data_IF_697020669218
#
_entry.id   IF_697020669218
#
_cell.length_a   1.000
_cell.length_b   1.000
_cell.length_c   1.000
_cell.angle_alpha   90.00
_cell.angle_beta   90.00
_cell.angle_gamma   90.00
#
_symmetry.space_group_name_H-M   'P 1'
#
loop_
_entity.id
_entity.type
_entity.pdbx_description
1 polymer ?
#
# COMPACT_ATOMS: atom_id res chain seq x y z
N UNK A 1 -17.36 72.26 -61.12
CA UNK A 1 -17.76 71.98 -59.84
C UNK A 1 -16.20 71.42 -59.13
N UNK A 2 -15.31 71.91 -58.96
CA UNK A 2 -14.21 71.61 -57.98
C UNK A 2 -14.44 70.88 -56.48
N UNK A 3 -14.26 69.77 -56.28
CA UNK A 3 -14.38 69.68 -54.80
C UNK A 3 -13.30 70.10 -54.30
N UNK A 4 -12.81 70.96 -53.63
CA UNK A 4 -11.77 71.18 -52.65
C UNK A 4 -11.49 70.15 -51.72
N UNK A 5 -10.17 69.41 -51.88
CA UNK A 5 -9.84 68.22 -51.40
C UNK A 5 -9.17 68.69 -50.04
N UNK A 6 -9.12 69.78 -49.82
CA UNK A 6 -8.13 70.44 -48.79
C UNK A 6 -9.09 70.69 -47.88
N UNK A 7 -10.30 71.67 -48.17
CA UNK A 7 -11.19 71.52 -46.93
C UNK A 7 -11.93 69.99 -46.44
N UNK A 8 -12.44 69.27 -47.50
CA UNK A 8 -12.32 68.23 -47.04
C UNK A 8 -11.49 67.02 -46.14
N UNK A 9 -10.12 67.19 -46.54
CA UNK A 9 -9.01 66.97 -45.42
C UNK A 9 -9.08 67.22 -43.72
N UNK A 10 -9.17 68.80 -44.07
CA UNK A 10 -9.13 69.86 -42.59
C UNK A 10 -10.43 69.58 -41.67
N UNK A 11 -11.60 69.08 -42.27
CA UNK A 11 -12.66 68.71 -41.58
C UNK A 11 -12.85 67.50 -41.24
N UNK A 12 -12.36 66.41 -41.88
CA UNK A 12 -12.21 65.20 -41.33
C UNK A 12 -11.69 64.93 -41.37
N UNK A 13 -10.25 64.94 -41.51
CA UNK A 13 -8.87 64.40 -40.97
C UNK A 13 -8.99 63.63 -39.42
N UNK A 14 -8.84 64.83 -38.65
CA UNK A 14 -8.91 64.05 -37.20
C UNK A 14 -10.39 62.32 -36.95
N UNK A 15 -11.16 62.79 -38.02
CA UNK A 15 -12.37 61.96 -37.53
C UNK A 15 -11.96 60.60 -38.10
N UNK A 16 -11.23 60.78 -39.06
CA UNK A 16 -10.43 59.38 -40.18
C UNK A 16 -9.32 58.72 -39.22
N UNK A 17 -8.27 59.57 -38.51
CA UNK A 17 -7.43 59.35 -37.63
C UNK A 17 -8.46 58.60 -36.56
N UNK A 18 -9.40 58.67 -36.20
CA UNK A 18 -9.64 58.19 -35.02
C UNK A 18 -10.27 56.76 -35.55
N UNK A 19 -10.97 56.86 -36.16
CA UNK A 19 -11.73 55.69 -36.89
C UNK A 19 -10.18 54.41 -36.84
N UNK A 20 -8.90 55.20 -38.06
CA UNK A 20 -7.78 54.10 -38.13
C UNK A 20 -7.37 53.67 -36.82
N UNK A 21 -7.47 54.72 -35.69
CA UNK A 21 -6.62 54.68 -34.20
C UNK A 21 -7.78 53.35 -33.38
N UNK A 22 -9.12 53.75 -33.34
CA UNK A 22 -10.11 52.18 -33.51
C UNK A 22 -10.00 51.00 -33.96
N UNK A 23 -9.74 50.63 -35.28
CA UNK A 23 -9.52 49.92 -35.65
C UNK A 23 -8.56 49.16 -35.75
N UNK A 24 -7.43 49.73 -35.57
CA UNK A 24 -6.30 49.17 -35.35
C UNK A 24 -5.77 48.98 -33.88
N UNK A 25 -6.70 49.30 -33.11
CA UNK A 25 -6.95 48.78 -31.38
C UNK A 25 -7.88 47.74 -31.53
N UNK A 26 -8.56 47.93 -32.17
CA UNK A 26 -9.61 46.23 -32.34
C UNK A 26 -8.94 45.28 -32.48
N UNK A 27 -8.05 45.44 -33.66
CA UNK A 27 -6.89 44.44 -34.34
C UNK A 27 -5.75 43.93 -33.34
N UNK A 28 -5.40 44.97 -32.57
CA UNK A 28 -4.61 45.00 -31.90
C UNK A 28 -5.14 44.29 -30.61
N UNK A 29 -6.39 44.37 -30.02
CA UNK A 29 -6.64 43.51 -28.76
C UNK A 29 -7.03 42.16 -29.83
N UNK A 30 -7.84 41.82 -30.74
CA UNK A 30 -8.21 40.63 -31.44
C UNK A 30 -6.88 39.49 -31.40
N UNK A 31 -5.73 40.21 -31.63
CA UNK A 31 -4.81 39.46 -31.63
C UNK A 31 -3.84 39.54 -30.38
N UNK A 32 -4.13 40.12 -29.54
CA UNK A 32 -3.88 39.82 -28.22
C UNK A 32 -4.49 38.74 -27.54
N UNK A 33 -6.05 38.48 -27.62
CA UNK A 33 -6.58 37.86 -27.42
C UNK A 33 -6.29 36.13 -27.65
N UNK A 34 -5.71 36.08 -28.91
CA UNK A 34 -5.48 35.08 -29.40
C UNK A 34 -4.16 34.41 -29.12
N UNK A 35 -3.21 35.11 -28.99
CA UNK A 35 -1.90 34.90 -28.58
C UNK A 35 -2.11 34.39 -27.29
N UNK A 36 -2.99 35.05 -26.11
CA UNK A 36 -3.43 34.77 -24.89
C UNK A 36 -3.94 33.38 -24.75
N UNK A 37 -4.73 33.05 -25.59
CA UNK A 37 -5.72 31.89 -26.05
C UNK A 37 -4.75 30.77 -26.01
N UNK A 38 -3.67 30.95 -26.77
CA UNK A 38 -2.71 29.86 -27.15
C UNK A 38 -1.69 29.64 -26.32
N UNK A 39 -1.25 30.91 -25.50
CA UNK A 39 -0.40 30.38 -23.98
C UNK A 39 -1.03 29.72 -23.46
N UNK A 40 -2.50 30.15 -22.56
CA UNK A 40 -3.01 29.33 -21.91
C UNK A 40 -3.27 27.55 -22.06
N UNK A 41 -3.27 27.62 -23.37
CA UNK A 41 -3.17 25.82 -23.89
C UNK A 41 -1.88 25.65 -23.69
N UNK A 42 -0.79 25.60 -23.68
CA UNK A 42 0.51 25.99 -23.45
C UNK A 42 0.72 25.87 -22.03
N UNK A 43 -0.05 26.49 -21.07
CA UNK A 43 0.15 26.40 -19.35
C UNK A 43 -0.66 25.40 -19.06
N UNK A 44 -1.99 24.63 -19.57
CA UNK A 44 -2.92 23.85 -19.12
C UNK A 44 -1.74 22.52 -19.27
N UNK A 45 -1.34 22.63 -20.65
CA UNK A 45 -0.44 21.55 -21.26
C UNK A 45 0.53 21.32 -20.69
N UNK A 46 1.26 21.88 -19.44
CA UNK A 46 2.56 22.18 -18.46
C UNK A 46 2.09 21.50 -17.08
N UNK A 47 0.60 22.15 -17.13
CA UNK A 47 0.07 21.82 -15.68
C UNK A 47 -0.33 20.64 -15.99
N UNK A 48 -0.93 20.00 -16.82
CA UNK A 48 -1.60 18.29 -17.19
C UNK A 48 0.05 17.63 -16.95
N UNK A 49 0.96 17.67 -17.63
CA UNK A 49 2.09 17.26 -17.14
C UNK A 49 2.62 16.88 -16.21
N UNK A 50 2.64 18.43 -15.00
CA UNK A 50 3.17 18.28 -14.11
C UNK A 50 1.90 17.29 -13.18
N UNK A 51 1.28 17.09 -13.48
CA UNK A 51 0.23 16.27 -12.35
C UNK A 51 0.50 14.91 -13.28
N UNK A 52 0.86 14.96 -13.94
CA UNK A 52 0.92 12.87 -14.53
C UNK A 52 2.10 12.62 -14.14
N UNK A 53 3.13 13.39 -13.69
CA UNK A 53 4.51 13.26 -13.70
C UNK A 53 4.35 12.98 -11.97
N UNK A 54 3.81 13.99 -11.45
CA UNK A 54 3.41 13.75 -9.68
C UNK A 54 2.77 12.30 -9.47
N UNK A 55 1.76 11.91 -10.30
CA UNK A 55 1.11 10.66 -10.06
C UNK A 55 1.65 9.64 -10.39
N UNK A 56 2.85 9.58 -11.32
CA UNK A 56 3.51 8.29 -11.68
C UNK A 56 4.63 8.56 -10.75
N UNK A 57 5.42 9.25 -10.40
CA UNK A 57 6.12 9.40 -8.92
C UNK A 57 5.14 8.82 -7.60
N UNK A 58 4.14 9.05 -7.67
CA UNK A 58 3.00 8.41 -5.94
C UNK A 58 3.32 6.78 -6.78
N UNK A 59 2.58 6.47 -8.40
CA UNK A 59 2.23 5.00 -8.46
C UNK A 59 3.55 4.29 -8.27
N UNK A 60 5.00 4.91 -8.57
CA UNK A 60 6.34 4.18 -8.44
C UNK A 60 6.45 3.61 -6.63
N UNK A 61 6.26 4.99 -6.05
CA UNK A 61 6.51 4.78 -4.76
C UNK A 61 5.45 3.25 -3.96
N UNK A 62 4.23 3.74 -4.35
CA UNK A 62 3.44 2.10 -4.35
C UNK A 62 4.01 0.99 -4.35
N UNK A 63 4.37 0.92 -6.08
CA UNK A 63 4.59 -0.28 -6.61
C UNK A 63 5.96 -1.16 -5.85
N UNK A 64 6.99 0.04 -5.28
CA UNK A 64 7.93 -0.18 -4.96
C UNK A 64 7.68 -1.15 -3.19
N UNK A 65 6.54 0.01 -2.47
CA UNK A 65 5.82 -0.71 -1.17
C UNK A 65 5.74 -2.30 -1.35
N UNK A 66 4.50 -1.87 -2.30
CA UNK A 66 3.82 -3.29 -2.55
C UNK A 66 5.30 -4.37 -2.76
N UNK A 67 5.61 -4.31 -3.40
CA UNK A 67 7.00 -5.84 -3.96
C UNK A 67 7.67 -6.36 -2.35
N UNK A 68 7.75 -5.10 -1.74
CA UNK A 68 8.60 -4.46 -0.47
C UNK A 68 7.97 -5.58 0.59
N UNK A 69 6.69 -5.26 0.63
CA UNK A 69 5.85 -5.91 1.52
C UNK A 69 5.31 -7.64 1.12
N UNK A 70 5.26 -7.78 -0.40
CA UNK A 70 4.74 -8.97 -0.67
C UNK A 70 6.18 -10.34 -0.59
N UNK A 71 7.20 -9.60 -1.39
CA UNK A 71 8.83 -10.20 -0.45
C UNK A 71 8.86 -10.72 0.74
N UNK A 72 8.23 -9.65 1.73
CA UNK A 72 8.60 -9.81 3.08
C UNK A 72 7.56 -10.84 3.73
N UNK A 73 6.31 -10.83 3.24
CA UNK A 73 5.01 -11.95 3.24
C UNK A 73 5.89 -13.35 2.86
N UNK A 74 6.12 -13.22 1.91
CA UNK A 74 6.81 -14.47 0.60
C UNK A 74 7.86 -15.42 1.92
N UNK A 75 9.01 -14.52 2.62
CA UNK A 75 9.98 -14.46 3.45
C UNK A 75 9.41 -15.16 4.99
N UNK A 76 8.78 -14.98 5.37
CA UNK A 76 7.82 -14.91 6.71
C UNK A 76 7.13 -16.21 6.51
N UNK A 77 6.43 -16.51 5.07
CA UNK A 77 5.22 -17.53 5.16
C UNK A 77 6.46 -19.13 4.94
N UNK A 78 7.85 -18.97 4.13
CA UNK A 78 8.98 -19.95 4.02
C UNK A 78 9.05 -20.16 5.10
N UNK A 79 9.55 -19.13 6.20
CA UNK A 79 10.05 -19.67 7.72
C UNK A 79 8.63 -20.18 8.26
N UNK A 80 7.70 -19.79 7.92
CA UNK A 80 6.61 -20.91 8.83
C UNK A 80 6.52 -22.19 8.09
N UNK A 81 6.64 -22.15 6.87
CA UNK A 81 6.67 -23.63 6.25
C UNK A 81 7.98 -24.46 6.77
N UNK A 82 8.69 -23.63 6.65
CA UNK A 82 10.23 -24.98 7.59
C UNK A 82 9.77 -25.38 8.92
N UNK A 83 9.12 -24.05 9.76
CA UNK A 83 9.27 -24.47 11.28
C UNK A 83 7.85 -25.44 11.55
N UNK A 84 6.61 -25.33 10.39
CA UNK A 84 5.71 -26.66 10.49
C UNK A 84 5.98 -27.90 10.84
N UNK A 85 6.84 -28.12 9.45
CA UNK A 85 7.39 -29.19 9.35
C UNK A 85 8.39 -29.99 9.97
N UNK A 86 9.44 -28.76 10.61
CA UNK A 86 10.36 -29.74 11.61
C UNK A 86 9.22 -29.80 13.01
N UNK A 87 8.22 -28.79 13.04
CA UNK A 87 7.38 -29.53 14.16
C UNK A 87 6.54 -30.82 14.17
N UNK A 88 6.31 -31.00 12.93
CA UNK A 88 5.43 -32.01 12.25
C UNK A 88 6.11 -33.54 12.58
N UNK A 89 7.57 -33.19 12.21
CA UNK A 89 8.71 -34.33 12.49
C UNK A 89 8.97 -34.97 14.01
N UNK A 90 9.05 -33.98 15.29
CA UNK A 90 9.14 -34.11 16.39
C UNK A 90 7.69 -35.16 16.76
N UNK A 91 6.35 -34.37 16.50
CA UNK A 91 4.90 -34.95 16.49
C UNK A 91 5.25 -36.22 15.99
N UNK A 92 5.55 -36.88 14.92
CA UNK A 92 5.69 -38.03 14.65
C UNK A 92 6.61 -38.73 15.47
N UNK A 93 7.65 -38.31 15.56
CA UNK A 93 8.73 -39.00 16.84
C UNK A 93 8.24 -38.78 18.06
N UNK A 94 7.38 -38.13 18.63
CA UNK A 94 6.77 -38.16 20.00
C UNK A 94 6.07 -39.12 20.28
N UNK A 95 5.38 -39.91 18.66
CA UNK A 95 4.17 -40.51 18.70
C UNK A 95 4.56 -41.91 18.47
N UNK A 96 5.45 -41.81 18.05
CA UNK A 96 6.28 -43.51 17.57
C UNK A 96 6.95 -43.86 18.76
N UNK A 97 7.75 -43.24 19.79
CA UNK A 97 8.31 -43.31 20.92
C UNK A 97 7.45 -43.95 21.80
N UNK A 98 6.20 -43.17 21.58
CA UNK A 98 4.80 -43.36 22.66
C UNK A 98 4.36 -44.87 22.59
N UNK A 99 4.02 -45.42 21.33
CA UNK A 99 3.79 -46.58 20.80
C UNK A 99 4.94 -47.62 20.97
N UNK A 100 6.07 -47.60 20.77
CA UNK A 100 6.76 -48.39 21.22
C UNK A 100 6.96 -48.79 22.64
N UNK A 101 6.90 -47.48 23.50
CA UNK A 101 7.04 -48.00 24.66
C UNK A 101 5.76 -48.37 25.77
N UNK A 102 5.03 -48.28 24.89
CA UNK A 102 3.68 -49.05 24.99
C UNK A 102 3.20 -50.29 24.87
N UNK A 103 4.10 -50.62 23.85
CA UNK A 103 4.47 -52.52 23.12
C UNK A 103 5.26 -53.13 23.71
N UNK A 104 5.98 -52.39 24.37
CA UNK A 104 7.42 -52.52 25.39
C UNK A 104 6.72 -53.15 26.75
N UNK A 105 5.93 -52.11 27.15
CA UNK A 105 5.41 -52.26 28.44
C UNK A 105 4.54 -53.49 28.65
N UNK A 106 3.70 -53.65 27.60
CA UNK A 106 2.84 -55.01 27.30
C UNK A 106 3.09 -56.45 27.44
N UNK A 107 4.78 -56.30 26.46
CA UNK A 107 5.39 -57.43 26.13
C UNK A 107 5.81 -57.85 27.82
N UNK A 108 6.30 -57.25 28.07
CA UNK A 108 6.55 -57.10 29.91
C UNK A 108 5.70 -57.35 31.08
N UNK A 109 4.39 -57.64 30.66
CA UNK A 109 3.48 -57.51 31.45
C UNK A 109 2.77 -56.39 32.62
N UNK A 110 3.65 -55.30 32.19
CA UNK A 110 3.05 -54.09 33.12
C UNK A 110 2.12 -53.20 32.21
N UNK A 111 1.81 -52.74 33.21
CA UNK A 111 0.42 -51.92 33.33
C UNK A 111 0.68 -50.56 32.24
N UNK A 112 -0.38 -50.31 31.48
CA UNK A 112 0.02 -49.28 30.66
C UNK A 112 0.50 -47.97 31.02
N UNK A 113 1.82 -46.77 30.87
CA UNK A 113 1.98 -45.84 31.36
C UNK A 113 1.10 -44.57 30.77
N UNK A 114 1.05 -44.01 31.83
CA UNK A 114 0.08 -42.57 31.06
C UNK A 114 1.33 -41.67 30.66
N UNK A 115 1.44 -40.74 29.94
CA UNK A 115 1.53 -40.21 28.94
C UNK A 115 1.41 -38.63 28.87
N UNK A 116 2.03 -37.76 29.14
CA UNK A 116 1.44 -36.26 29.22
C UNK A 116 0.43 -36.28 27.89
N UNK A 117 -0.76 -35.38 28.08
CA UNK A 117 -0.81 -34.99 26.32
C UNK A 117 0.35 -34.27 25.59
N UNK A 118 0.42 -34.22 24.11
CA UNK A 118 1.04 -33.29 23.27
C UNK A 118 0.18 -31.54 23.55
N UNK A 119 1.13 -30.77 23.36
CA UNK A 119 0.45 -29.62 23.54
C UNK A 119 -0.49 -29.78 22.03
N UNK A 120 -1.06 -28.67 21.93
CA UNK A 120 -2.24 -28.43 21.04
C UNK A 120 -1.83 -28.19 19.60
N UNK A 121 -1.38 -28.72 18.17
CA UNK A 121 -1.35 -28.18 17.55
C UNK A 121 -2.39 -27.95 16.15
N UNK A 122 -2.74 -26.61 15.31
CA UNK A 122 -1.62 -25.93 15.26
C UNK A 122 -1.79 -24.87 16.40
N UNK A 123 -0.25 -24.21 17.26
CA UNK A 123 0.08 -23.70 18.13
C UNK A 123 -1.24 -22.15 17.95
N UNK A 124 -1.82 -21.97 18.59
CA UNK A 124 -2.96 -20.79 18.65
C UNK A 124 -1.84 -19.53 18.52
N UNK A 125 -2.51 -18.42 17.94
CA UNK A 125 -1.59 -17.12 17.76
C UNK A 125 -0.90 -16.91 18.84
N UNK A 126 0.10 -16.59 19.30
CA UNK A 126 0.28 -16.43 20.69
C UNK A 126 -0.57 -14.98 21.02
N UNK A 127 -1.35 -15.11 21.67
CA UNK A 127 -2.13 -13.99 22.87
C UNK A 127 -0.57 -13.35 23.55
N UNK A 128 0.07 -12.24 23.24
CA UNK A 128 1.30 -11.79 23.71
C UNK A 128 0.97 -12.08 25.51
N UNK A 129 1.44 -13.03 25.90
CA UNK A 129 1.67 -13.44 27.17
C UNK A 129 2.26 -12.07 28.08
N UNK A 130 2.50 -11.21 28.68
CA UNK A 130 3.32 -10.20 28.81
C UNK A 130 4.05 -11.50 30.16
N UNK A 131 5.29 -11.11 30.29
CA UNK A 131 6.06 -12.43 30.63
C UNK A 131 5.17 -11.51 32.60
N UNK A 132 4.53 -12.39 33.16
CA UNK A 132 4.28 -12.48 35.01
C UNK A 132 3.18 -13.80 35.18
N UNK A 133 3.51 -14.54 36.29
CA UNK A 133 3.10 -15.19 36.89
C UNK A 133 3.11 -16.71 36.20
N UNK A 134 4.51 -17.35 36.42
CA UNK A 134 5.14 -17.98 37.89
C UNK A 134 3.88 -18.95 38.98
N UNK A 135 4.26 -19.72 38.91
CA UNK A 135 4.10 -20.91 39.98
C UNK A 135 3.24 -21.23 40.30
N UNK A 136 2.16 -21.99 40.18
CA UNK A 136 1.73 -22.63 41.01
C UNK A 136 1.99 -24.26 40.91
N UNK A 137 2.64 -25.18 42.18
CA UNK A 137 3.66 -26.21 42.19
C UNK A 137 2.43 -27.11 42.19
N UNK A 138 2.89 -28.41 42.10
CA UNK A 138 2.07 -29.85 42.15
C UNK A 138 1.91 -29.47 43.57
N UNK A 139 0.88 -30.10 44.02
CA UNK A 139 0.46 -30.84 45.56
C UNK A 139 -0.39 -31.98 45.48
N UNK A 140 0.09 -33.21 45.20
CA UNK A 140 -0.77 -34.30 45.67
C UNK A 140 -0.89 -34.74 46.95
N UNK A 141 -2.03 -34.75 47.64
CA UNK A 141 -2.39 -35.56 49.03
C UNK A 141 -3.73 -35.95 48.83
N UNK A 142 -4.07 -37.36 48.40
CA UNK A 142 -5.10 -38.20 48.67
C UNK A 142 -5.36 -38.49 50.25
N UNK A 143 -6.30 -38.36 50.30
CA UNK A 143 -7.63 -39.37 51.51
C UNK A 143 -8.76 -38.75 51.66
N UNK A 144 -10.06 -39.67 51.58
CA UNK A 144 -10.05 -40.74 51.79
C UNK A 144 -11.28 -40.67 52.85
N UNK A 145 -12.22 -41.83 52.03
CA UNK A 145 -13.40 -41.56 52.75
C UNK A 145 -13.45 -42.29 54.00
N UNK A 146 -14.76 -42.13 55.15
CA UNK A 146 -15.24 -42.43 56.09
C UNK A 146 -16.59 -41.29 56.08
#
# INVERSE_FOLDING_TARGET
MTVDIAAVWSTYGGTIEAVVAGVGGWCANMARMYVSAQRAHLDAGQQALAVLDRATAREGRTDALLVACTGRIADLMRQRWQSDDALQDVYAQAISARLTIQELDAAAGRPPRIFSSLPPYPYPPNDRKDSSDGASTVDETTQGTA
#
